data_IF_274700395096
#
_entry.id   IF_274700395096
#
_cell.length_a   1.000
_cell.length_b   1.000
_cell.length_c   1.000
_cell.angle_alpha   90.00
_cell.angle_beta   90.00
_cell.angle_gamma   90.00
#
_symmetry.space_group_name_H-M   'P 1'
#
loop_
_entity.id
_entity.type
_entity.pdbx_description
1 polymer ?
#
# COMPACT_ATOMS: atom_id res chain seq x y z
N UNK A 1 -9.74 10.83 25.97
CA UNK A 1 -8.51 10.65 25.34
C UNK A 1 -8.09 9.92 24.40
N UNK A 2 -7.97 9.54 22.98
CA UNK A 2 -8.15 8.89 22.25
C UNK A 2 -6.20 9.28 22.32
N UNK A 3 -5.74 7.86 22.60
CA UNK A 3 -4.28 7.37 22.78
C UNK A 3 -4.02 7.06 21.38
N UNK A 4 -3.33 8.23 20.78
CA UNK A 4 -2.96 7.65 19.24
C UNK A 4 -1.79 6.59 18.94
N UNK A 5 -2.16 5.43 18.58
CA UNK A 5 -1.75 4.38 18.51
C UNK A 5 -0.85 4.83 17.20
N UNK A 6 0.44 5.41 17.85
CA UNK A 6 1.75 5.48 17.24
C UNK A 6 2.23 4.45 16.70
N UNK A 7 1.99 3.29 16.21
CA UNK A 7 2.43 2.16 16.31
C UNK A 7 1.45 1.32 15.11
N UNK A 8 1.11 1.79 14.06
CA UNK A 8 0.58 0.99 13.23
C UNK A 8 1.35 0.55 12.39
N UNK A 9 0.55 -0.81 11.40
CA UNK A 9 1.70 -1.66 10.26
C UNK A 9 2.10 -0.69 9.57
N UNK A 10 1.89 0.20 9.35
CA UNK A 10 2.72 1.14 8.27
C UNK A 10 4.08 1.42 8.92
N UNK A 11 4.53 1.79 10.32
CA UNK A 11 5.76 2.45 10.48
C UNK A 11 6.56 1.09 11.03
N UNK A 12 6.13 -0.26 10.79
CA UNK A 12 6.87 -1.28 11.14
C UNK A 12 7.57 -2.18 10.25
N UNK A 13 8.84 -2.26 10.19
CA UNK A 13 9.10 -3.45 9.50
C UNK A 13 8.89 -4.89 9.57
N UNK A 14 8.88 -5.77 8.50
CA UNK A 14 8.39 -7.12 8.88
C UNK A 14 9.82 -7.34 9.46
N UNK A 15 9.82 -8.38 10.55
CA UNK A 15 10.66 -9.12 11.23
C UNK A 15 11.52 -9.98 10.45
N UNK A 16 12.60 -9.66 10.31
CA UNK A 16 13.84 -10.06 9.65
C UNK A 16 13.87 -9.70 8.36
N UNK A 17 13.45 -8.22 7.78
CA UNK A 17 13.66 -8.12 6.84
C UNK A 17 14.72 -7.06 7.05
N UNK A 18 15.67 -6.53 7.90
CA UNK A 18 16.67 -5.46 7.92
C UNK A 18 15.94 -4.41 8.36
N UNK A 19 14.96 -3.93 8.33
CA UNK A 19 13.98 -2.47 8.31
C UNK A 19 13.98 -2.53 6.80
N UNK A 20 14.12 -3.39 5.94
CA UNK A 20 13.74 -3.31 4.22
C UNK A 20 12.54 -3.00 4.00
N UNK A 21 11.90 -4.47 4.44
CA UNK A 21 10.13 -4.35 4.12
C UNK A 21 9.07 -4.14 5.04
N UNK A 22 8.13 -3.26 5.01
CA UNK A 22 7.11 -2.78 6.03
C UNK A 22 6.68 -4.22 6.11
N UNK A 23 5.86 -4.27 7.40
CA UNK A 23 4.86 -5.67 7.90
C UNK A 23 3.90 -5.55 7.28
N UNK A 24 3.74 -7.10 6.45
CA UNK A 24 2.95 -7.45 5.56
C UNK A 24 2.10 -8.94 5.88
N UNK A 25 0.96 -8.84 5.29
CA UNK A 25 0.13 -10.03 5.48
C UNK A 25 0.74 -11.46 5.30
N UNK A 26 2.02 -11.11 4.24
CA UNK A 26 2.24 -12.29 3.78
C UNK A 26 4.10 -13.38 4.43
N UNK A 27 4.05 -12.06 4.90
CA UNK A 27 5.78 -12.61 5.83
C UNK A 27 6.83 -12.40 4.98
N UNK A 28 6.78 -11.57 3.81
CA UNK A 28 7.77 -11.38 2.93
C UNK A 28 8.85 -10.57 3.68
N UNK A 29 9.74 -11.22 3.93
CA UNK A 29 11.03 -10.13 4.51
C UNK A 29 12.03 -9.85 3.37
N UNK A 30 12.07 -10.51 2.11
CA UNK A 30 13.29 -9.87 0.81
C UNK A 30 12.57 -8.73 -0.13
N UNK A 31 13.48 -7.60 0.30
CA UNK A 31 12.83 -6.43 -1.00
C UNK A 31 12.50 -6.31 -2.57
N UNK A 32 13.44 -7.28 -3.22
CA UNK A 32 13.00 -7.79 -4.54
C UNK A 32 11.79 -8.12 -4.69
N UNK A 33 11.80 -9.55 -3.40
CA UNK A 33 10.03 -9.74 -3.68
C UNK A 33 9.26 -9.24 -3.32
N UNK A 34 8.98 -8.72 -2.67
CA UNK A 34 8.03 -7.55 -2.42
C UNK A 34 7.99 -6.63 -3.07
N UNK A 35 8.80 -5.83 -4.19
CA UNK A 35 8.79 -4.91 -4.71
C UNK A 35 8.44 -5.45 -6.10
N UNK A 36 8.63 -6.86 -6.39
CA UNK A 36 8.07 -7.70 -7.68
C UNK A 36 6.30 -7.93 -7.30
N UNK A 37 6.60 -8.13 -5.96
CA UNK A 37 4.61 -8.35 -5.99
C UNK A 37 3.65 -7.40 -6.08
N UNK A 38 4.33 -6.20 -5.56
CA UNK A 38 3.69 -4.72 -5.58
C UNK A 38 3.66 -4.59 -6.77
N UNK A 39 4.36 -4.37 -7.49
CA UNK A 39 4.28 -3.68 -9.22
C UNK A 39 3.43 -4.71 -10.07
N UNK A 40 3.73 -6.08 -10.16
CA UNK A 40 2.79 -7.07 -10.78
C UNK A 40 1.23 -6.79 -10.14
N UNK A 41 1.28 -6.88 -9.02
CA UNK A 41 -0.54 -6.15 -8.64
C UNK A 41 -1.36 -5.11 -9.16
N UNK A 42 0.18 -3.90 -9.36
CA UNK A 42 -0.38 -2.74 -9.62
C UNK A 42 -0.36 -3.05 -11.15
N UNK A 43 0.10 -3.75 -11.87
CA UNK A 43 0.27 -4.39 -13.15
C UNK A 43 -1.32 -4.53 -13.37
N UNK A 44 -1.62 -5.59 -12.70
CA UNK A 44 -2.84 -5.78 -12.84
C UNK A 44 -4.41 -5.25 -12.22
N UNK A 45 -3.77 -4.62 -11.70
CA UNK A 45 -5.04 -3.47 -11.27
C UNK A 45 -4.93 -2.49 -12.47
N UNK A 46 -4.00 -2.35 -13.29
CA UNK A 46 -4.04 -0.99 -14.51
C UNK A 46 -4.76 -1.82 -15.56
N UNK A 47 -4.51 -2.82 -16.18
CA UNK A 47 -4.95 -4.43 -16.48
C UNK A 47 -6.56 -3.67 -16.60
N UNK A 48 -7.06 -4.22 -14.92
CA UNK A 48 -8.27 -4.37 -14.98
C UNK A 48 -9.20 -3.38 -15.07
N UNK A 49 -8.64 -1.83 -14.80
CA UNK A 49 -9.10 -0.78 -14.62
C UNK A 49 -9.17 0.21 -15.94
N UNK A 50 -8.45 0.07 -16.81
CA UNK A 50 -7.68 0.66 -17.85
C UNK A 50 -8.12 0.00 -19.10
N UNK A 51 -8.20 -1.48 -19.27
CA UNK A 51 -8.27 -1.95 -20.55
C UNK A 51 -9.95 -2.82 -20.61
N UNK A 52 -9.60 -3.55 -19.14
CA UNK A 52 -11.24 -4.15 -19.13
C UNK A 52 -12.41 -3.28 -18.49
N UNK A 53 -12.05 -2.09 -18.05
CA UNK A 53 -13.53 -1.44 -18.01
C UNK A 53 -13.16 -0.22 -17.94
N UNK A 54 -14.57 0.77 -18.28
CA UNK A 54 -14.58 1.57 -18.16
C UNK A 54 -14.66 2.77 -17.00
N UNK A 55 -13.44 3.44 -17.11
CA UNK A 55 -12.78 4.94 -16.10
C UNK A 55 -13.93 5.54 -15.67
N UNK A 56 -14.09 5.88 -14.61
CA UNK A 56 -15.12 6.72 -14.26
C UNK A 56 -14.93 8.13 -14.81
N UNK A 57 -16.40 8.66 -15.25
CA UNK A 57 -16.16 9.68 -15.69
C UNK A 57 -15.63 11.08 -14.95
N UNK A 58 -15.73 11.12 -13.92
CA UNK A 58 -14.39 12.24 -12.78
C UNK A 58 -13.54 11.27 -11.85
N UNK A 59 -12.89 11.52 -11.75
CA UNK A 59 -11.70 10.93 -10.25
C UNK A 59 -11.87 11.92 -9.27
N UNK A 60 -12.50 10.93 -7.97
CA UNK A 60 -12.29 11.71 -6.78
C UNK A 60 -11.79 11.08 -5.80
N UNK A 61 -11.46 11.45 -4.78
CA UNK A 61 -10.54 10.94 -3.69
C UNK A 61 -10.60 9.50 -3.02
N UNK A 62 -12.30 9.65 -3.10
CA UNK A 62 -12.39 7.93 -3.17
C UNK A 62 -12.56 6.71 -4.14
N UNK A 63 -12.19 7.10 -5.35
CA UNK A 63 -11.69 6.39 -6.31
C UNK A 63 -10.14 5.73 -6.31
N UNK A 64 -9.37 6.94 -5.47
CA UNK A 64 -7.87 6.50 -5.20
C UNK A 64 -8.00 5.43 -4.00
N UNK A 65 -8.71 6.04 -2.77
CA UNK A 65 -8.55 4.72 -1.67
C UNK A 65 -8.69 3.83 -2.01
N UNK A 66 -9.96 3.71 -2.71
CA UNK A 66 -10.55 2.15 -3.25
C UNK A 66 -9.41 1.53 -4.31
N UNK A 67 -8.83 2.24 -5.34
CA UNK A 67 -8.05 1.47 -6.09
C UNK A 67 -6.54 0.99 -5.02
N UNK A 68 -6.34 1.79 -4.52
CA UNK A 68 -5.24 1.85 -3.52
C UNK A 68 -5.71 -0.09 -2.47
N UNK A 69 -6.85 0.08 -2.00
CA UNK A 69 -7.10 -1.29 -1.71
C UNK A 69 -7.12 -2.16 -2.36
N UNK A 70 -7.65 -1.88 -3.62
CA UNK A 70 -7.84 -3.34 -4.30
C UNK A 70 -6.13 -3.77 -4.53
N UNK A 71 -5.41 -2.85 -4.51
CA UNK A 71 -3.81 -3.20 -5.38
C UNK A 71 -3.35 -4.32 -4.20
N UNK A 72 -3.21 -3.16 -2.53
CA UNK A 72 -2.19 -3.60 -1.62
C UNK A 72 -3.11 -4.50 -0.69
N UNK A 73 -4.99 -4.51 -0.76
CA UNK A 73 -5.33 -4.91 0.34
C UNK A 73 -4.72 -6.25 0.95
N UNK A 74 -4.46 -6.97 0.06
CA UNK A 74 -3.84 -8.54 0.47
C UNK A 74 -2.62 -8.20 0.66
N UNK A 75 -1.71 -7.57 0.44
CA UNK A 75 -0.78 -7.37 1.13
C UNK A 75 -0.53 -6.78 2.22
N UNK A 76 -1.13 -5.51 2.79
CA UNK A 76 -0.88 -4.85 3.62
C UNK A 76 -2.46 -4.25 4.52
N UNK A 77 -2.63 -4.63 5.93
CA UNK A 77 -3.43 -4.20 6.73
C UNK A 77 -4.38 -2.54 6.68
N UNK A 78 -3.00 -1.95 6.09
CA UNK A 78 -3.57 -0.45 5.84
C UNK A 78 -4.08 -0.23 4.68
N UNK A 79 -4.17 -0.67 3.67
CA UNK A 79 -4.48 -0.26 1.99
C UNK A 79 -5.98 0.39 2.25
N UNK A 80 -5.67 1.52 1.34
CA UNK A 80 -6.61 2.07 0.90
C UNK A 80 -7.33 3.06 2.20
N UNK A 81 -6.48 3.13 3.81
CA UNK A 81 -6.96 4.06 4.77
C UNK A 81 -6.31 5.23 4.26
N UNK A 82 -6.87 6.29 4.93
CA UNK A 82 -6.23 7.79 4.74
C UNK A 82 -5.50 7.82 6.10
N UNK A 83 -4.47 7.61 5.92
CA UNK A 83 -3.07 7.90 6.83
C UNK A 83 -1.97 9.47 7.09
N UNK A 84 -1.71 9.91 7.69
CA UNK A 84 -0.70 10.81 7.71
C UNK A 84 0.41 10.30 7.86
N UNK A 85 1.18 9.63 6.53
CA UNK A 85 2.43 9.03 6.54
C UNK A 85 3.45 10.52 6.58
N UNK A 86 4.18 10.52 7.40
CA UNK A 86 5.58 11.54 7.39
C UNK A 86 6.22 11.29 6.37
N UNK A 87 5.76 11.67 5.14
CA UNK A 87 6.47 11.35 3.70
C UNK A 87 7.80 12.43 3.70
N UNK A 88 8.33 11.92 4.66
CA UNK A 88 9.97 12.58 4.47
C UNK A 88 10.62 12.34 3.40
N UNK A 89 10.39 13.04 2.22
CA UNK A 89 11.33 12.24 1.43
C UNK A 89 12.74 13.06 1.57
N UNK A 90 13.58 12.26 2.29
CA UNK A 90 15.12 12.77 2.43
C UNK A 90 14.94 14.53 2.77
N UNK A 91 14.17 14.49 3.56
CA UNK A 91 14.57 15.85 4.58
C UNK A 91 14.42 17.41 4.06
N UNK A 92 13.02 17.67 3.14
CA UNK A 92 12.75 18.59 2.37
C UNK A 92 10.91 18.47 2.54
#
# INVERSE_FOLDING_TARGET
>A
MAKYELNSAEERYQPGSGDLVLANKLGITNEEEMEALESGLLLMLYEHRFIESQPPEALAFEHISRWHRQWLGNVYDWAGRLHNANLTKDGF
#
